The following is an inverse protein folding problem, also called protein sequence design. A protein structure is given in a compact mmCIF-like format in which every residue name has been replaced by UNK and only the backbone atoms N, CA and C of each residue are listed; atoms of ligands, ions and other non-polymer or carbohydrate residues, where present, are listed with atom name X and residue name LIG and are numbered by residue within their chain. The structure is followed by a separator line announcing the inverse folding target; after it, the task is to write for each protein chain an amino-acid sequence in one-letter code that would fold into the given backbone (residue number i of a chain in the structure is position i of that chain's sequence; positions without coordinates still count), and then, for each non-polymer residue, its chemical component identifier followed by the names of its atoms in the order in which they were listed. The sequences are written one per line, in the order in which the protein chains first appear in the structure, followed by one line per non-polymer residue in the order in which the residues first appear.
data_IF_884768143296
#
_entry.id   IF_884768143296
#
_cell.length_a   1.000
_cell.length_b   1.000
_cell.length_c   1.000
_cell.angle_alpha   90.00
_cell.angle_beta   90.00
_cell.angle_gamma   90.00
#
_symmetry.space_group_name_H-M   'P 1'
#
loop_
_entity.id
_entity.type
_entity.pdbx_description
1 polymer ?
#
# COMPACT_ATOMS: atom_id res chain seq x y z
N UNK A 1 -5.03 -4.35 7.57
CA UNK A 1 -4.37 -3.64 9.73
C UNK A 1 -5.02 -2.57 10.18
N UNK A 2 -5.16 -2.58 10.91
CA UNK A 2 -6.10 -1.61 11.80
C UNK A 2 -5.40 -0.98 13.40
N UNK A 3 -4.99 -0.29 13.73
CA UNK A 3 -4.90 -0.24 14.97
C UNK A 3 -5.67 0.67 15.87
N UNK A 4 -6.67 0.55 15.63
CA UNK A 4 -8.11 1.22 15.77
C UNK A 4 -8.04 3.13 15.15
N UNK A 5 -7.41 3.25 14.26
CA UNK A 5 -7.11 4.52 13.78
C UNK A 5 -8.57 4.34 13.06
N UNK A 6 -8.74 3.47 12.41
CA UNK A 6 -10.30 3.32 10.73
C UNK A 6 -11.40 2.58 11.62
N UNK A 7 -12.43 3.39 11.53
CA UNK A 7 -12.97 4.46 10.55
C UNK A 7 -12.72 5.52 11.14
N UNK A 8 -12.27 6.49 10.24
CA UNK A 8 -11.72 8.13 10.50
C UNK A 8 -13.28 8.79 10.93
N UNK A 9 -12.92 10.09 11.78
CA UNK A 9 -13.98 10.56 11.94
C UNK A 9 -13.90 12.07 11.73
N UNK A 10 -14.84 11.99 11.23
CA UNK A 10 -15.30 13.51 10.39
C UNK A 10 -14.63 14.99 10.65
N UNK A 11 -14.23 14.89 12.00
CA UNK A 11 -13.46 16.17 12.91
C UNK A 11 -11.95 16.28 12.47
N UNK A 12 -11.70 15.09 12.08
CA UNK A 12 -10.31 15.07 11.69
C UNK A 12 -9.73 15.85 10.51
N UNK A 13 -8.90 16.37 10.64
CA UNK A 13 -7.72 17.13 9.32
C UNK A 13 -7.40 15.85 8.83
N UNK A 14 -7.16 15.76 7.12
CA UNK A 14 -6.30 14.49 6.47
C UNK A 14 -5.14 15.51 5.53
N UNK A 15 -4.40 14.87 5.73
CA UNK A 15 -3.18 15.03 4.50
C UNK A 15 -3.26 14.11 3.49
N UNK A 16 -3.54 14.49 2.12
CA UNK A 16 -3.59 13.08 1.09
C UNK A 16 -2.88 13.17 0.66
N UNK A 17 -1.72 11.83 0.15
CA UNK A 17 -0.50 11.81 -1.01
C UNK A 17 -0.75 10.86 -1.75
N UNK A 18 -0.89 11.53 -3.38
CA UNK A 18 -1.28 9.96 -4.30
C UNK A 18 -2.80 9.57 -4.29
N UNK A 19 -3.91 10.40 -3.92
CA UNK A 19 -4.93 10.16 -4.14
C UNK A 19 -5.49 11.67 -5.00
N UNK A 20 -7.00 12.06 -4.95
CA UNK A 20 -7.46 12.90 -5.50
C UNK A 20 -7.91 13.79 -4.63
N UNK A 21 -7.34 14.91 -4.31
CA UNK A 21 -7.49 15.84 -2.78
C UNK A 21 -9.25 16.29 -3.08
N UNK A 22 -9.75 16.71 -4.00
CA UNK A 22 -11.20 17.00 -4.76
C UNK A 22 -12.17 16.24 -3.90
N UNK A 23 -11.57 14.81 -4.08
CA UNK A 23 -12.75 14.09 -3.53
C UNK A 23 -12.12 13.71 -2.62
N UNK A 24 -11.27 13.59 -1.89
CA UNK A 24 -10.83 13.57 -0.24
C UNK A 24 -11.73 14.61 0.64
N UNK A 25 -12.02 16.09 -0.16
CA UNK A 25 -12.54 16.95 0.16
C UNK A 25 -14.05 16.69 0.58
N UNK A 26 -14.69 16.22 -0.09
CA UNK A 26 -15.98 15.90 -0.10
C UNK A 26 -16.00 14.65 1.43
N UNK A 27 -15.27 14.06 1.67
CA UNK A 27 -15.14 13.52 2.91
C UNK A 27 -14.66 14.01 4.12
N UNK A 28 -13.94 15.03 4.54
CA UNK A 28 -13.60 15.81 5.39
C UNK A 28 -12.71 16.88 5.08
N UNK A 29 -11.80 17.66 6.37
CA UNK A 29 -11.22 18.51 6.19
C UNK A 29 -9.66 18.14 5.42
N UNK A 30 -9.19 18.57 4.57
CA UNK A 30 -8.25 18.53 3.91
C UNK A 30 -7.46 19.26 4.18
N UNK A 31 -5.59 19.35 4.30
CA UNK A 31 -4.51 20.47 4.69
C UNK A 31 -3.42 19.99 3.45
N UNK A 32 -3.24 20.97 3.48
CA UNK A 32 -1.91 20.81 2.47
C UNK A 32 -0.77 20.82 3.17
N UNK A 33 -0.04 20.57 4.36
CA UNK A 33 0.89 20.58 5.37
C UNK A 33 0.56 19.19 5.79
N UNK A 34 1.45 17.99 5.43
CA UNK A 34 1.54 16.73 6.67
C UNK A 34 2.04 16.95 8.04
N UNK A 35 2.42 18.48 8.62
CA UNK A 35 2.75 18.90 10.13
C UNK A 35 1.91 19.17 10.61
N UNK A 36 0.47 19.44 9.79
CA UNK A 36 -0.81 20.19 10.41
C UNK A 36 -2.10 19.01 10.41
N UNK A 37 -1.71 18.21 9.81
CA UNK A 37 -3.02 17.17 9.54
C UNK A 37 -2.84 15.95 11.32
N UNK A 38 -3.99 15.91 11.37
CA UNK A 38 -4.50 14.89 12.21
C UNK A 38 -4.28 13.67 11.87
N UNK A 39 -4.37 13.14 10.62
CA UNK A 39 -4.24 11.81 9.87
C UNK A 39 -3.47 11.69 8.87
N UNK A 40 -2.42 11.15 8.30
CA UNK A 40 -1.91 10.87 6.90
C UNK A 40 -2.46 10.00 6.07
N UNK A 41 -2.66 10.22 5.00
CA UNK A 41 -2.99 9.30 4.01
C UNK A 41 -2.34 8.92 3.00
N UNK A 42 -1.63 8.31 2.85
CA UNK A 42 -0.37 7.87 1.93
C UNK A 42 -0.92 6.71 0.26
N UNK A 43 -1.24 6.80 -1.02
CA UNK A 43 -1.27 5.77 -1.35
C UNK A 43 -0.45 5.88 -2.80
N UNK A 44 0.01 4.15 -2.65
CA UNK A 44 1.30 3.59 -3.00
C UNK A 44 1.01 2.77 -4.31
N UNK A 45 1.59 2.54 -5.27
CA UNK A 45 1.50 1.37 -6.24
C UNK A 45 2.45 0.55 -5.71
N UNK A 46 2.01 -1.02 -6.28
CA UNK A 46 3.39 -1.80 -6.24
C UNK A 46 4.50 -1.56 -7.35
N UNK A 47 5.33 -1.24 -7.41
CA UNK A 47 6.28 -1.10 -8.33
C UNK A 47 6.69 -2.36 -9.31
N UNK A 48 6.86 -1.86 -10.65
CA UNK A 48 7.36 -3.06 -11.43
C UNK A 48 8.69 -1.85 -11.70
N UNK A 49 9.48 -2.73 -10.91
CA UNK A 49 11.24 -2.00 -10.99
C UNK A 49 11.64 -2.85 -11.91
N UNK A 50 11.78 -2.02 -13.31
CA UNK A 50 12.49 -2.31 -14.58
C UNK A 50 13.49 -1.30 -14.17
N UNK A 51 14.79 -1.85 -14.47
CA UNK A 51 16.03 -1.86 -14.64
C UNK A 51 16.16 -0.09 -14.81
N UNK A 52 16.66 0.79 -13.87
CA UNK A 52 17.00 2.18 -14.58
C UNK A 52 18.82 2.38 -15.14
N UNK A 53 18.24 1.31 -15.47
CA UNK A 53 19.92 1.56 -16.62
C UNK A 53 19.03 3.02 -17.88
N UNK A 54 20.46 3.74 -17.98
CA UNK A 54 20.23 4.57 -18.62
C UNK A 54 20.74 4.25 -20.38
N UNK A 55 20.23 4.71 -21.38
CA UNK A 55 20.84 3.85 -22.71
C UNK A 55 19.67 3.62 -23.88
N UNK A 56 20.00 3.81 -25.01
CA UNK A 56 19.07 2.97 -25.83
C UNK A 56 18.33 1.92 -25.36
N UNK A 57 18.61 1.07 -24.38
CA UNK A 57 18.47 -0.10 -23.80
C UNK A 57 16.84 0.31 -23.42
N UNK A 58 16.73 1.58 -22.74
CA UNK A 58 15.68 1.43 -21.92
C UNK A 58 14.35 1.77 -22.78
N UNK A 59 14.57 1.65 -24.07
CA UNK A 59 12.89 0.94 -24.59
C UNK A 59 12.47 -0.19 -24.61
N UNK A 60 13.47 -0.76 -24.48
CA UNK A 60 13.30 -2.63 -24.95
C UNK A 60 13.26 -2.91 -23.48
N UNK A 61 13.99 -2.56 -22.30
CA UNK A 61 13.85 -3.00 -21.10
C UNK A 61 12.79 -2.71 -20.43
N UNK A 62 12.34 -1.56 -20.65
CA UNK A 62 10.75 -0.87 -20.66
C UNK A 62 9.52 -1.75 -20.58
N UNK A 63 10.11 -2.59 -22.31
CA UNK A 63 8.87 -3.23 -22.97
C UNK A 63 9.49 -4.79 -22.31
N UNK A 64 10.55 -5.34 -21.91
CA UNK A 64 10.60 -6.44 -21.16
C UNK A 64 10.10 -6.32 -19.96
N UNK A 65 10.41 -5.47 -18.87
CA UNK A 65 9.87 -5.33 -17.96
C UNK A 65 8.45 -5.48 -17.74
N UNK A 66 7.57 -4.66 -18.56
CA UNK A 66 6.36 -4.49 -18.86
C UNK A 66 5.93 -6.47 -18.95
N UNK A 67 6.46 -7.22 -19.88
CA UNK A 67 6.08 -8.26 -19.93
C UNK A 67 6.34 -9.27 -18.74
N UNK A 68 7.31 -9.05 -18.41
CA UNK A 68 8.47 -10.01 -17.42
C UNK A 68 9.40 -8.93 -16.05
N UNK A 69 8.29 -8.84 -15.10
CA UNK A 69 8.32 -7.75 -14.29
C UNK A 69 9.30 -8.81 -13.33
N UNK A 70 10.53 -7.78 -12.80
CA UNK A 70 11.38 -8.17 -12.43
C UNK A 70 10.77 -8.63 -10.57
N UNK A 71 11.37 -9.96 -10.53
CA UNK A 71 10.82 -10.83 -8.98
C UNK A 71 11.20 -10.11 -7.55
N UNK A 72 11.54 -8.93 -7.73
CA UNK A 72 11.93 -7.85 -6.47
C UNK A 72 10.18 -7.35 -6.07
N UNK A 73 10.33 -7.80 -5.46
CA UNK A 73 9.20 -7.10 -4.51
C UNK A 73 8.94 -6.35 -3.63
N UNK A 74 10.27 -5.27 -3.24
CA UNK A 74 10.51 -4.19 -2.27
C UNK A 74 9.80 -3.10 -2.56
N UNK A 75 9.63 -2.12 -2.08
CA UNK A 75 9.33 -0.67 -2.47
C UNK A 75 10.82 -0.12 -2.33
N UNK A 76 10.44 0.91 -3.29
CA UNK A 76 11.96 1.81 -3.62
C UNK A 76 12.29 2.69 -1.88
N UNK A 77 13.71 2.91 -1.98
CA UNK A 77 14.04 3.90 -1.13
C UNK A 77 13.52 5.10 -0.99
N UNK A 78 12.67 5.94 -2.05
CA UNK A 78 12.25 7.00 -1.70
C UNK A 78 10.69 6.83 -1.40
N UNK A 79 10.14 5.90 -1.28
CA UNK A 79 8.97 5.33 -0.90
C UNK A 79 8.72 4.89 0.75
N UNK A 80 9.74 4.24 0.55
CA UNK A 80 10.29 3.41 2.04
C UNK A 80 10.85 5.19 3.08
N UNK A 81 11.47 5.54 2.40
CA UNK A 81 12.04 7.03 3.35
C UNK A 81 10.62 7.96 3.53
N UNK A 82 9.80 8.05 2.77
CA UNK A 82 8.55 8.82 2.65
C UNK A 82 7.49 8.15 4.04
N UNK A 83 7.30 7.33 3.77
CA UNK A 83 6.15 6.61 4.79
C UNK A 83 7.35 6.73 6.21
N UNK A 84 8.83 5.88 6.48
CA UNK A 84 9.11 7.14 8.06
C UNK A 84 9.13 8.41 8.08
N UNK A 85 9.26 8.82 7.14
CA UNK A 85 9.13 10.71 7.22
C UNK A 85 7.41 10.71 7.88
N UNK A 86 6.72 10.24 7.45
CA UNK A 86 5.23 9.93 7.52
C UNK A 86 4.72 9.70 8.45
N UNK A 87 5.34 7.92 9.29
CA UNK A 87 4.96 7.51 10.71
C UNK A 87 5.27 7.95 11.56
N UNK A 88 5.93 9.27 11.81
CA UNK A 88 6.34 9.57 13.43
C UNK A 88 5.69 9.96 14.31
N UNK A 89 4.19 10.58 13.98
CA UNK A 89 3.38 11.08 15.04
C UNK A 89 2.20 9.54 14.97
N UNK A 90 2.09 8.62 14.34
CA UNK A 90 1.81 7.23 14.62
C UNK A 90 0.10 7.39 14.02
N UNK A 91 0.31 8.49 13.11
CA UNK A 91 -1.00 8.75 12.33
C UNK A 91 -1.46 8.60 10.79
N UNK A 92 -0.37 7.79 10.44
CA UNK A 92 -0.01 6.92 9.03
C UNK A 92 -1.30 6.20 8.64
N UNK A 93 -2.23 6.22 7.83
CA UNK A 93 -2.68 5.06 6.53
C UNK A 93 -2.10 4.81 5.46
N UNK A 94 -1.69 3.85 5.11
CA UNK A 94 -1.74 3.81 3.89
C UNK A 94 -2.28 2.91 2.91
N UNK A 95 -2.41 3.41 2.10
CA UNK A 95 -3.25 2.47 0.94
C UNK A 95 -2.35 1.60 0.17
N UNK A 96 -2.58 0.71 -0.02
CA UNK A 96 -1.41 0.06 -1.29
C UNK A 96 -2.25 -0.54 -2.35
N UNK A 97 -1.99 -0.06 -3.75
CA UNK A 97 -2.52 -0.79 -4.84
C UNK A 97 -1.95 -2.05 -5.07
N UNK A 98 -2.19 -3.38 -4.70
CA UNK A 98 -1.84 -4.58 -4.77
C UNK A 98 -2.26 -5.42 -5.94
N UNK A 99 -1.54 -4.49 -7.01
CA UNK A 99 -1.72 -5.32 -8.36
C UNK A 99 -0.76 -6.58 -8.89
N UNK A 100 -0.14 -6.99 -8.18
CA UNK A 100 1.26 -7.53 -7.50
C UNK A 100 1.14 -7.90 -5.92
N UNK A 101 1.34 -9.36 -5.18
CA UNK A 101 2.49 -9.03 -4.15
C UNK A 101 3.64 -8.53 -4.06
N UNK A 102 3.48 -7.82 -2.59
CA UNK A 102 4.72 -6.88 -1.96
C UNK A 102 5.57 -7.14 -0.87
N UNK A 103 6.49 -7.44 -0.18
CA UNK A 103 7.12 -6.58 0.93
C UNK A 103 6.43 -5.64 1.74
N UNK A 104 5.55 -5.90 2.34
CA UNK A 104 4.71 -5.05 3.30
C UNK A 104 4.86 -5.06 4.78
N UNK A 105 6.03 -5.57 4.97
CA UNK A 105 6.98 -5.97 6.54
C UNK A 105 6.85 -4.73 6.86
N UNK A 106 7.78 -4.05 6.48
CA UNK A 106 8.08 -2.65 6.81
C UNK A 106 7.27 -1.55 7.01
N UNK A 107 5.83 -1.25 6.41
CA UNK A 107 4.82 -0.60 6.00
C UNK A 107 3.98 -1.23 7.12
N UNK A 108 3.72 -2.36 7.44
CA UNK A 108 3.15 -2.81 8.89
C UNK A 108 3.46 -2.76 9.81
N UNK A 109 4.91 -2.16 10.25
CA UNK A 109 5.23 -1.75 11.64
C UNK A 109 5.27 -0.47 11.51
N UNK A 110 4.98 0.67 10.75
CA UNK A 110 5.17 1.77 10.56
C UNK A 110 3.72 2.52 10.37
N UNK A 111 2.45 2.00 10.06
CA UNK A 111 0.94 2.31 9.36
C UNK A 111 0.31 1.56 11.01
N UNK A 112 -0.30 3.12 11.22
CA UNK A 112 -1.31 3.32 12.07
C UNK A 112 -2.82 1.99 11.30
N UNK A 113 -2.78 1.96 9.87
CA UNK A 113 -4.09 1.76 9.31
C UNK A 113 -2.94 1.46 7.95
N UNK A 114 -3.26 -0.10 7.40
CA UNK A 114 -2.89 -0.82 6.08
C UNK A 114 -4.20 -1.33 5.34
N UNK A 115 -4.38 -0.80 4.38
CA UNK A 115 -5.31 -1.11 3.25
C UNK A 115 -4.89 -1.68 2.21
N UNK A 116 -5.56 -2.87 1.88
CA UNK A 116 -4.96 -3.45 0.17
C UNK A 116 -6.16 -2.68 -0.44
N UNK A 117 -5.85 -2.20 -1.58
CA UNK A 117 -7.01 -2.29 -2.64
C UNK A 117 -6.50 -2.80 -4.48
N UNK A 118 -7.27 -3.04 -5.41
CA UNK A 118 -7.03 -3.88 -6.38
C UNK A 118 -7.67 -3.16 -7.23
N UNK A 119 -7.15 -1.73 -7.52
CA UNK A 119 -7.67 -0.82 -8.86
C UNK A 119 -9.19 -0.57 -8.59
N UNK A 120 -9.53 0.12 -7.65
CA UNK A 120 -10.16 0.54 -6.71
C UNK A 120 -10.22 2.41 -7.14
N UNK A 121 -11.77 2.96 -7.61
CA UNK A 121 -11.85 4.35 -7.50
C UNK A 121 -11.45 5.05 -6.14
N UNK A 122 -10.68 6.67 -5.99
CA UNK A 122 -10.32 6.79 -5.15
C UNK A 122 -11.89 6.96 -4.11
N UNK A 123 -12.88 7.39 -4.75
CA UNK A 123 -14.05 7.49 -3.91
C UNK A 123 -14.57 6.36 -2.79
N UNK A 124 -14.19 5.34 -3.45
CA UNK A 124 -14.36 3.60 -3.09
C UNK A 124 -13.66 3.54 -1.86
N UNK A 125 -12.11 4.23 -1.80
CA UNK A 125 -11.24 4.29 -0.55
C UNK A 125 -11.57 5.31 0.29
N UNK A 126 -11.80 6.38 0.26
CA UNK A 126 -12.16 7.04 1.12
C UNK A 126 -13.60 6.60 2.07
N UNK A 127 -14.71 6.30 1.19
CA UNK A 127 -15.92 5.44 1.64
C UNK A 127 -15.42 4.24 2.48
N UNK A 128 -14.38 3.36 2.17
CA UNK A 128 -13.94 2.98 3.22
C UNK A 128 -13.25 3.17 4.43
N UNK A 129 -12.62 4.15 4.22
CA UNK A 129 -11.38 5.12 4.85
C UNK A 129 -12.63 6.18 6.61
N UNK A 130 -13.66 6.39 5.82
CA UNK A 130 -14.89 6.76 6.89
C UNK A 130 -15.58 5.97 7.01
N UNK A 131 -15.69 4.54 6.75
CA UNK A 131 -16.76 4.06 7.52
C UNK A 131 -18.08 3.80 6.79
N UNK A 132 -18.43 4.45 5.76
CA UNK A 132 -19.67 4.63 4.84
C UNK A 132 -19.91 2.83 4.37
N UNK A 133 -19.25 2.13 4.30
CA UNK A 133 -18.93 0.86 4.43
C UNK A 133 -18.08 0.09 4.48
N UNK A 134 -18.49 -1.17 5.26
CA UNK A 134 -17.66 -1.81 6.28
C UNK A 134 -16.83 -3.07 4.87
N UNK A 135 -15.67 -2.74 4.87
CA UNK A 135 -15.06 -3.59 4.02
C UNK A 135 -14.86 -5.10 4.19
N UNK A 136 -15.22 -6.20 3.38
CA UNK A 136 -14.92 -7.52 3.65
C UNK A 136 -14.36 -8.41 3.07
N UNK A 137 -13.34 -7.93 1.96
CA UNK A 137 -12.39 -8.15 1.00
C UNK A 137 -11.40 -8.91 1.38
N UNK A 138 -10.63 -9.90 0.89
CA UNK A 138 -9.96 -11.08 1.83
C UNK A 138 -8.73 -10.89 0.33
N UNK A 139 -7.35 -11.25 0.73
CA UNK A 139 -6.52 -11.18 0.32
C UNK A 139 -6.50 -12.47 -0.72
N UNK A 140 -6.04 -12.34 -2.32
CA UNK A 140 -6.46 -13.44 -3.26
C UNK A 140 -5.14 -14.14 -3.42
N UNK A 141 -3.98 -13.89 -2.35
CA UNK A 141 -2.72 -14.61 -2.53
C UNK A 141 -2.38 -14.47 -1.09
N UNK A 142 -0.87 -14.93 -0.94
CA UNK A 142 0.06 -14.46 0.89
C UNK A 142 0.64 -13.27 -0.05
N UNK A 143 0.68 -12.69 1.51
CA UNK A 143 1.68 -11.85 1.45
C UNK A 143 3.32 -11.77 1.84
N UNK A 144 4.31 -12.75 1.18
CA UNK A 144 5.70 -13.11 2.20
C UNK A 144 6.02 -11.50 2.60
N UNK A 145 6.99 -12.10 3.71
CA UNK A 145 7.25 -10.74 4.63
C UNK A 145 8.33 -10.47 4.37
N UNK A 146 9.70 -11.24 3.75
CA UNK A 146 10.59 -11.28 2.88
C UNK A 146 11.04 -11.75 1.44
N UNK A 147 11.78 -11.09 0.66
CA UNK A 147 12.95 -11.85 -0.57
C UNK A 147 13.30 -12.94 -0.03
N UNK A 148 13.84 -13.20 1.28
CA UNK A 148 14.74 -14.37 1.05
C UNK A 148 13.50 -15.58 1.36
N UNK A 149 12.19 -15.33 2.21
CA UNK A 149 11.24 -16.08 1.87
C UNK A 149 10.90 -16.23 0.37
N UNK A 150 10.32 -15.06 -0.33
CA UNK A 150 9.97 -15.55 -1.65
C UNK A 150 10.92 -16.20 -2.76
N UNK A 151 12.70 -16.51 -2.54
CA UNK A 151 13.57 -17.60 -3.12
C UNK A 151 13.24 -18.16 -2.41
N UNK A 152 12.48 -18.57 -1.20
CA UNK A 152 12.27 -20.57 -0.73
C UNK A 152 11.32 -20.82 -1.56
N UNK A 153 9.77 -20.51 -1.90
CA UNK A 153 9.22 -20.65 -2.65
C UNK A 153 9.27 -21.67 -3.52
N UNK A 154 8.08 -22.48 -4.06
CA UNK A 154 8.37 -23.50 -5.00
C UNK A 154 7.85 -23.16 -6.38
N UNK A 155 8.30 -23.32 -7.36
CA UNK A 155 7.61 -22.46 -8.15
C UNK A 155 5.87 -22.98 -9.02
N UNK A 156 6.06 -24.05 -8.64
CA UNK A 156 4.56 -24.59 -9.10
C UNK A 156 3.33 -24.80 -7.61
N UNK A 157 3.86 -24.30 -6.40
CA UNK A 157 3.16 -24.07 -5.59
C UNK A 157 2.40 -22.87 -4.44
N UNK A 158 1.44 -22.68 -4.81
CA UNK A 158 0.94 -21.45 -3.78
C UNK A 158 0.96 -21.37 -3.06
N UNK A 159 0.93 -19.63 -2.29
CA UNK A 159 0.89 -19.68 -0.91
C UNK A 159 1.88 -20.82 0.14
N UNK A 160 3.05 -20.87 -0.35
CA UNK A 160 4.02 -22.00 0.23
C UNK A 160 5.31 -20.78 1.44
N UNK A 161 4.86 -19.89 1.68
CA UNK A 161 5.41 -18.85 2.00
C UNK A 161 5.95 -19.43 3.62
N UNK A 162 6.54 -20.30 4.62
CA UNK A 162 6.52 -20.40 5.95
C UNK A 162 6.00 -19.00 7.31
N UNK A 163 6.36 -18.08 6.38
CA UNK A 163 5.97 -16.76 7.83
C UNK A 163 5.84 -15.95 6.95
N UNK A 164 4.20 -15.84 6.18
CA UNK A 164 3.86 -14.48 5.70
C UNK A 164 4.13 -13.78 6.80
N UNK A 165 3.80 -12.24 5.72
CA UNK A 165 2.77 -11.03 6.45
C UNK A 165 1.53 -11.15 6.81
N UNK A 166 0.74 -11.77 5.70
CA UNK A 166 -0.47 -11.85 5.74
C UNK A 166 -0.76 -13.21 4.92
N UNK A 167 -1.79 -14.04 5.42
CA UNK A 167 -2.18 -15.10 4.66
C UNK A 167 -2.88 -15.20 3.96
N UNK A 168 -3.13 -15.72 3.07
CA UNK A 168 -4.38 -16.07 1.84
C UNK A 168 -5.33 -15.91 2.54
N UNK A 169 -6.36 -15.36 1.76
CA UNK A 169 -7.60 -15.37 2.86
C UNK A 169 -8.13 -13.85 3.79
N UNK A 170 -6.55 -13.42 4.07
CA UNK A 170 -6.47 -12.46 5.51
C UNK A 170 -7.33 -11.27 4.89
N UNK A 171 -8.24 -10.71 5.79
CA UNK A 171 -9.08 -10.01 5.81
C UNK A 171 -9.75 -9.75 6.86
N UNK A 172 -10.07 -7.92 7.62
CA UNK A 172 -10.20 -7.51 8.63
C UNK A 172 -11.74 -6.36 8.37
N UNK A 173 -12.50 -6.34 8.78
CA UNK A 173 -13.83 -5.70 8.51
C UNK A 173 -13.67 -4.55 10.25
N UNK A 174 -14.78 -3.70 10.29
CA UNK A 174 -14.90 -3.08 11.48
C UNK A 174 -15.91 -3.40 12.50
#
# INVERSE_FOLDING_TARGET
ENDGILPLKNEQSVFVDGLDKRIASSFGKVVNDPEKADIIIMYIHTVFNGNQESGLNRLFDNFLSTLFPNGDLNFDNEITSKIKKYSKNNNLIVVVDLNRPAILQEIKNLAAGLIGTFGVLDEVIFEAIYGNFNPSGKLPFEIPSSMEEVKKQKEDLPDDTNNPSYEYGYGISY
#
